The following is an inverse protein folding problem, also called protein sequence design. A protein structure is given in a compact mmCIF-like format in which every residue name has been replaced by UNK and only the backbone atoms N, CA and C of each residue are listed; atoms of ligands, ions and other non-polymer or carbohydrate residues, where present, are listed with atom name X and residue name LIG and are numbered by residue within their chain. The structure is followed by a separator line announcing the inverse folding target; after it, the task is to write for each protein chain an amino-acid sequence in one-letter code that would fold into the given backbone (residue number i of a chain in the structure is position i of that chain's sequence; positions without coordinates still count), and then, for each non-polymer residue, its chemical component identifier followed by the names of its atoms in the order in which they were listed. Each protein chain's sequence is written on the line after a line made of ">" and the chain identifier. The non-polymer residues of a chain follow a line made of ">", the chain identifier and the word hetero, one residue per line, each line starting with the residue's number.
data_IF_518767679795
#
_entry.id   IF_518767679795
#
_cell.length_a   1.000
_cell.length_b   1.000
_cell.length_c   1.000
_cell.angle_alpha   90.00
_cell.angle_beta   90.00
_cell.angle_gamma   90.00
#
_symmetry.space_group_name_H-M   'P 1'
#
loop_
_entity.id
_entity.type
_entity.pdbx_description
1 polymer ?
#
# COMPACT_ATOMS: atom_id res chain seq x y z
N UNK A 1 -3.34 2.56 2.46
CA UNK A 1 -3.70 0.90 3.14
C UNK A 1 -2.83 0.00 1.79
N UNK A 2 -4.07 -0.13 0.89
CA UNK A 2 -3.57 -1.39 -0.03
C UNK A 2 -2.34 -1.19 -0.61
N UNK A 3 -1.76 0.14 -1.09
CA UNK A 3 -0.26 0.05 -1.79
C UNK A 3 0.81 -0.69 -0.37
N UNK A 4 0.56 -0.07 0.77
CA UNK A 4 1.10 -0.75 1.81
C UNK A 4 1.34 -2.40 1.55
N UNK A 5 0.04 -3.21 1.31
CA UNK A 5 0.00 -4.15 1.50
C UNK A 5 0.52 -5.12 0.27
N UNK A 6 0.50 -4.29 -1.35
CA UNK A 6 0.81 -4.48 -2.35
C UNK A 6 2.51 -4.86 -1.96
N UNK A 7 2.84 -3.40 -1.51
CA UNK A 7 4.65 -3.52 -1.12
C UNK A 7 5.21 -4.75 -0.25
N UNK A 8 4.29 -5.04 0.90
CA UNK A 8 4.25 -6.16 1.99
C UNK A 8 4.73 -7.31 1.06
N UNK A 9 3.57 -7.71 0.18
CA UNK A 9 3.68 -8.74 -0.65
C UNK A 9 4.91 -9.37 -1.66
N UNK A 10 5.02 -7.72 -2.73
CA UNK A 10 6.05 -7.99 -3.37
C UNK A 10 7.53 -7.95 -2.58
N UNK A 11 7.87 -7.67 -1.55
CA UNK A 11 8.70 -8.29 -0.67
C UNK A 11 9.12 -9.50 0.01
N UNK A 12 7.77 -10.25 0.19
CA UNK A 12 7.65 -11.44 0.34
C UNK A 12 7.92 -12.48 -0.59
N UNK A 13 7.69 -11.92 -2.04
CA UNK A 13 7.46 -12.95 -2.91
C UNK A 13 9.17 -12.79 -3.49
N UNK A 14 9.49 -11.44 -2.95
CA UNK A 14 11.63 -11.11 -3.83
C UNK A 14 11.94 -11.57 -2.74
N UNK A 15 11.90 -11.87 -1.28
CA UNK A 15 12.43 -12.73 -0.37
C UNK A 15 12.31 -14.22 -0.65
N UNK A 16 11.44 -14.72 -1.17
CA UNK A 16 11.48 -16.07 -1.16
C UNK A 16 12.20 -16.66 -2.84
N UNK A 17 12.63 -15.59 -4.06
CA UNK A 17 12.94 -15.74 -5.02
C UNK A 17 14.88 -15.87 -4.30
N UNK A 18 15.03 -14.73 -3.54
CA UNK A 18 16.08 -14.90 -3.27
C UNK A 18 16.54 -15.91 -2.26
N UNK A 19 15.71 -16.33 -1.75
CA UNK A 19 16.67 -17.73 -0.89
C UNK A 19 16.53 -19.01 -1.63
N UNK A 20 15.52 -18.95 -2.67
CA UNK A 20 16.17 -20.03 -3.74
C UNK A 20 17.30 -19.69 -4.79
N UNK A 21 17.72 -18.65 -5.24
CA UNK A 21 18.48 -18.48 -5.69
C UNK A 21 19.98 -18.84 -4.88
N UNK A 22 19.82 -18.22 -3.23
CA UNK A 22 20.77 -18.63 -2.59
C UNK A 22 21.09 -20.20 -2.01
N UNK A 23 20.32 -21.02 -2.52
CA UNK A 23 19.99 -22.70 -1.98
C UNK A 23 19.60 -22.89 -0.85
N UNK A 24 19.56 -21.85 -0.24
CA UNK A 24 18.76 -21.82 1.39
C UNK A 24 17.76 -22.29 1.37
N UNK A 25 17.61 -23.88 2.28
CA UNK A 25 15.97 -24.50 2.16
C UNK A 25 15.50 -23.80 3.93
N UNK A 26 16.39 -23.10 4.05
CA UNK A 26 15.13 -22.46 5.30
C UNK A 26 14.03 -21.30 5.48
N UNK A 27 13.05 -21.83 5.62
CA UNK A 27 12.06 -21.23 5.46
C UNK A 27 12.29 -19.71 6.27
N UNK A 28 11.80 -19.11 5.43
CA UNK A 28 11.55 -17.24 5.60
C UNK A 28 10.32 -17.14 6.37
N UNK A 29 9.79 -17.91 7.11
CA UNK A 29 8.87 -17.58 8.22
C UNK A 29 9.60 -16.79 9.60
N UNK A 30 10.97 -16.72 9.82
CA UNK A 30 11.96 -16.40 10.72
C UNK A 30 12.69 -15.06 10.35
N UNK A 31 12.51 -14.70 9.32
CA UNK A 31 12.42 -13.25 8.58
C UNK A 31 11.58 -12.54 8.23
N UNK A 32 10.05 -13.01 8.10
CA UNK A 32 9.05 -12.34 7.98
C UNK A 32 8.77 -11.15 8.65
N UNK A 33 8.91 -10.56 10.21
CA UNK A 33 9.15 -9.75 10.90
C UNK A 33 9.81 -8.76 10.21
N UNK A 34 11.17 -8.60 9.95
CA UNK A 34 11.88 -7.72 9.31
C UNK A 34 11.12 -7.34 7.74
N UNK A 35 10.93 -8.22 6.85
CA UNK A 35 10.17 -8.24 5.65
C UNK A 35 8.86 -7.19 5.62
N UNK A 36 8.27 -7.91 6.77
CA UNK A 36 6.59 -6.89 6.81
C UNK A 36 6.82 -5.97 7.62
N UNK A 37 7.46 -5.91 8.76
CA UNK A 37 8.10 -4.66 9.33
C UNK A 37 7.84 -3.63 8.45
N UNK A 38 8.75 -3.13 7.93
CA UNK A 38 8.72 -2.02 7.33
C UNK A 38 7.59 -0.97 6.53
N UNK A 39 6.97 -2.32 6.06
CA UNK A 39 5.09 -1.68 5.65
C UNK A 39 4.34 -1.71 6.43
N UNK A 40 3.40 -2.35 7.27
CA UNK A 40 2.95 -2.47 8.11
C UNK A 40 2.56 -2.07 9.66
N UNK A 41 4.12 -1.70 10.10
CA UNK A 41 4.60 -1.05 11.51
C UNK A 41 4.17 0.39 11.16
N UNK A 42 3.59 1.21 11.42
CA UNK A 42 3.74 2.47 11.30
C UNK A 42 5.02 2.77 12.29
N UNK A 43 5.56 3.76 11.84
CA UNK A 43 6.88 4.66 12.79
C UNK A 43 6.82 4.83 14.33
N UNK A 44 7.97 4.71 14.93
CA UNK A 44 7.87 4.69 16.23
C UNK A 44 6.84 5.62 17.60
N UNK A 45 6.67 6.53 16.25
CA UNK A 45 6.21 7.44 17.35
C UNK A 45 4.63 7.58 17.32
N UNK A 46 3.86 7.00 17.27
CA UNK A 46 2.05 7.10 16.77
C UNK A 46 1.43 5.85 17.51
N UNK A 47 0.62 6.18 18.67
CA UNK A 47 -0.09 5.56 19.30
C UNK A 47 -0.66 4.96 17.78
N UNK A 48 -1.15 3.58 18.20
CA UNK A 48 -2.03 2.47 16.85
C UNK A 48 -3.24 2.95 17.30
N UNK A 49 -3.48 3.77 16.07
CA UNK A 49 -4.86 4.23 15.80
C UNK A 49 -6.04 3.06 15.55
N UNK A 50 -6.88 2.68 16.06
CA UNK A 50 -7.88 1.70 14.91
C UNK A 50 -7.78 1.48 13.64
N UNK A 51 -7.60 0.73 13.03
CA UNK A 51 -7.46 0.44 11.79
C UNK A 51 -9.09 0.26 11.17
N UNK A 52 -9.59 1.07 10.46
CA UNK A 52 -10.51 1.34 9.69
C UNK A 52 -10.50 -0.27 8.67
N UNK A 53 -11.34 -1.11 8.55
CA UNK A 53 -11.40 -2.05 8.36
C UNK A 53 -11.47 -1.14 6.65
N UNK A 54 -10.80 -2.39 5.81
CA UNK A 54 -10.89 -1.53 3.90
C UNK A 54 -10.77 -2.86 3.21
N UNK A 55 -11.11 -4.23 4.05
CA UNK A 55 -11.73 -5.30 3.45
C UNK A 55 -12.03 -5.35 2.21
N UNK A 56 -13.64 -4.86 2.29
CA UNK A 56 -14.52 -4.80 1.39
C UNK A 56 -14.10 -3.53 0.18
N UNK A 57 -12.98 -2.66 0.66
CA UNK A 57 -12.75 -1.56 -0.43
C UNK A 57 -12.28 -1.86 -2.24
N UNK A 58 -12.73 -1.96 -2.89
CA UNK A 58 -12.44 -1.98 -4.63
C UNK A 58 -11.39 -2.44 -4.82
N UNK A 59 -9.97 -1.54 -4.21
CA UNK A 59 -8.49 -1.65 -4.73
C UNK A 59 -8.18 -2.92 -3.54
N UNK A 60 -9.23 -3.13 -2.75
CA UNK A 60 -8.23 -4.24 -1.64
C UNK A 60 -8.77 -5.19 -2.64
N UNK A 61 -9.94 -5.65 -2.49
CA UNK A 61 -10.45 -6.44 -4.18
C UNK A 61 -9.90 -7.08 -5.14
N UNK A 62 -9.26 -6.02 -5.61
CA UNK A 62 -7.77 -5.58 -6.85
C UNK A 62 -7.27 -6.48 -6.64
N UNK A 63 -6.35 -6.33 -5.59
CA UNK A 63 -5.49 -6.73 -4.97
C UNK A 63 -5.44 -8.27 -4.93
N UNK A 64 -6.65 -8.99 -4.16
CA UNK A 64 -7.02 -10.35 -4.19
C UNK A 64 -6.79 -11.18 -5.02
N UNK A 65 -7.32 -10.83 -6.24
CA UNK A 65 -8.34 -11.22 -7.06
C UNK A 65 -6.78 -10.87 -8.11
N UNK A 66 -5.70 -10.37 -8.37
CA UNK A 66 -4.64 -10.57 -8.59
C UNK A 66 -3.25 -11.62 -7.87
N UNK A 67 -3.82 -11.71 -6.54
CA UNK A 67 -2.91 -12.46 -6.24
C UNK A 67 -3.64 -14.08 -6.42
N UNK A 68 -4.93 -14.09 -6.22
CA UNK A 68 -5.38 -15.40 -6.59
C UNK A 68 -5.48 -16.09 -7.69
N UNK A 69 -5.70 -14.72 -8.99
CA UNK A 69 -4.77 -15.34 -10.07
C UNK A 69 -3.84 -16.01 -10.20
N UNK A 70 -2.82 -14.99 -9.41
CA UNK A 70 -1.16 -15.58 -9.35
C UNK A 70 -1.07 -17.34 -9.03
N UNK A 71 -2.42 -17.33 -8.00
CA UNK A 71 -1.72 -18.61 -7.59
C UNK A 71 -1.04 -18.64 -5.95
N UNK A 72 -1.31 -16.94 -5.42
CA UNK A 72 0.17 -16.54 -4.45
C UNK A 72 -0.10 -17.20 -3.32
N UNK A 73 -0.79 -17.98 -2.80
CA UNK A 73 -1.23 -18.75 -1.70
C UNK A 73 -0.33 -19.89 -1.20
N UNK A 74 0.11 -20.57 -2.11
CA UNK A 74 1.10 -21.40 -2.47
C UNK A 74 2.57 -21.47 -3.58
N UNK A 75 3.21 -19.91 -2.43
CA UNK A 75 4.60 -19.49 -3.49
C UNK A 75 5.68 -20.44 -3.23
N UNK A 76 5.47 -21.78 -2.24
CA UNK A 76 6.60 -22.58 -2.65
C UNK A 76 6.97 -23.49 -4.27
N UNK A 77 5.58 -23.83 -3.88
CA UNK A 77 5.08 -24.02 -5.14
C UNK A 77 5.38 -23.73 -6.37
N UNK A 78 5.22 -22.25 -7.00
CA UNK A 78 5.12 -21.17 -7.72
C UNK A 78 6.64 -21.90 -8.48
N UNK A 79 6.69 -22.02 -10.12
CA UNK A 79 8.32 -22.29 -10.56
C UNK A 79 8.88 -20.60 -10.64
N UNK A 80 10.10 -20.46 -11.13
CA UNK A 80 10.85 -18.98 -10.93
C UNK A 80 10.21 -17.89 -12.27
N UNK A 81 9.24 -18.89 -13.35
CA UNK A 81 8.72 -17.79 -14.19
C UNK A 81 7.56 -17.30 -13.62
N UNK A 82 6.67 -18.04 -12.91
CA UNK A 82 5.65 -17.86 -12.47
C UNK A 82 6.09 -16.76 -11.20
N UNK A 83 7.06 -16.77 -10.46
CA UNK A 83 7.14 -16.03 -9.44
C UNK A 83 7.73 -15.02 -9.62
N UNK A 84 8.20 -14.63 -11.50
CA UNK A 84 8.59 -13.56 -11.72
C UNK A 84 7.26 -12.69 -12.40
N UNK A 85 6.74 -13.17 -13.04
CA UNK A 85 5.40 -12.93 -13.37
C UNK A 85 4.61 -12.11 -12.39
N UNK A 86 4.59 -13.25 -11.29
CA UNK A 86 3.71 -12.37 -10.41
C UNK A 86 3.98 -11.06 -9.52
N UNK A 87 6.00 -11.12 -9.53
CA UNK A 87 6.05 -9.83 -8.80
C UNK A 87 5.87 -8.66 -10.11
N UNK A 88 6.22 -9.18 -11.33
CA UNK A 88 5.84 -7.68 -12.23
C UNK A 88 4.70 -7.25 -12.10
N UNK A 89 3.39 -8.22 -11.80
CA UNK A 89 1.81 -8.02 -11.90
C UNK A 89 1.89 -7.06 -10.45
N UNK A 90 2.45 -7.24 -9.10
CA UNK A 90 2.32 -6.75 -7.72
C UNK A 90 3.01 -5.39 -7.94
N UNK A 91 4.21 -5.26 -8.91
CA UNK A 91 5.03 -4.16 -9.00
C UNK A 91 4.10 -2.92 -9.78
N UNK A 92 3.24 -3.53 -11.26
CA UNK A 92 2.49 -2.26 -11.99
C UNK A 92 1.50 -2.43 -10.81
N UNK A 93 0.84 -2.85 -10.22
CA UNK A 93 -0.26 -2.71 -8.95
C UNK A 93 0.18 -1.47 -8.10
N UNK A 94 1.47 -1.55 -7.50
CA UNK A 94 1.65 -0.74 -6.39
C UNK A 94 2.14 0.42 -7.38
N UNK A 95 3.18 0.88 -8.07
CA UNK A 95 3.06 1.90 -9.59
C UNK A 95 2.01 2.60 -9.78
N UNK A 96 0.85 2.18 -9.95
CA UNK A 96 -0.38 2.29 -10.58
C UNK A 96 -0.56 2.83 -9.14
N UNK A 97 -1.02 2.44 -8.02
CA UNK A 97 -1.63 3.11 -6.83
C UNK A 97 -0.75 4.52 -6.40
N UNK A 98 0.59 4.07 -6.17
CA UNK A 98 1.58 5.49 -6.10
C UNK A 98 1.48 6.67 -7.16
N UNK A 99 0.88 6.22 -7.84
CA UNK A 99 0.42 7.25 -9.50
C UNK A 99 -0.90 7.94 -8.69
N UNK A 100 -1.31 7.66 -8.72
CA UNK A 100 -3.08 7.96 -8.33
C UNK A 100 -2.74 8.72 -6.43
N UNK A 101 -1.95 8.33 -5.71
CA UNK A 101 -1.74 8.92 -4.42
C UNK A 101 -1.25 10.22 -4.72
N UNK A 102 -0.01 10.63 -6.00
CA UNK A 102 0.60 11.54 -6.18
C UNK A 102 -0.06 12.52 -6.90
N UNK A 103 -1.20 12.31 -7.76
CA UNK A 103 -2.10 12.76 -8.23
C UNK A 103 -3.08 13.35 -7.36
N UNK A 104 -3.74 12.82 -6.49
CA UNK A 104 -4.38 12.84 -5.10
C UNK A 104 -4.26 14.26 -4.16
N UNK A 105 -2.78 13.85 -3.87
CA UNK A 105 -1.88 15.27 -3.24
C UNK A 105 -1.71 16.27 -3.87
N UNK A 106 -1.25 16.66 -5.15
CA UNK A 106 -1.51 17.45 -6.04
C UNK A 106 -2.92 18.57 -5.90
N UNK A 107 -3.90 17.63 -6.03
CA UNK A 107 -5.33 18.37 -6.15
C UNK A 107 -5.33 18.53 -4.51
N UNK A 108 -5.69 17.60 -2.42
CA UNK A 108 -5.54 18.49 -2.13
C UNK A 108 -4.74 19.68 -2.13
N UNK A 109 -3.01 19.82 -2.38
CA UNK A 109 -2.58 21.01 -2.04
C UNK A 109 -2.90 22.24 -2.79
N UNK A 110 -3.83 21.97 -4.26
CA UNK A 110 -4.34 22.91 -5.31
C UNK A 110 -5.12 23.42 -4.56
N UNK A 111 -6.34 22.43 -3.97
CA UNK A 111 -7.51 22.78 -2.68
C UNK A 111 -7.04 23.68 -2.19
N UNK A 112 -6.29 23.10 -1.08
CA UNK A 112 -5.48 23.85 0.08
C UNK A 112 -5.06 25.35 -0.09
N UNK A 113 -4.25 25.75 -1.05
CA UNK A 113 -3.59 26.60 -1.56
C UNK A 113 -5.35 27.68 -1.88
N UNK A 114 -6.21 27.27 -2.89
CA UNK A 114 -7.29 27.81 -3.48
C UNK A 114 -8.42 28.52 -1.73
N UNK A 115 -8.51 27.16 -1.04
CA UNK A 115 -8.90 27.50 0.41
C UNK A 115 -8.33 28.86 0.89
N UNK A 116 -7.05 28.93 1.83
CA UNK A 116 -5.62 30.31 2.20
C UNK A 116 -6.19 31.68 1.02
N UNK A 117 -6.36 31.24 0.25
CA UNK A 117 -6.66 32.42 -0.92
C UNK A 117 -7.73 32.88 -0.37
N UNK A 118 -8.81 32.68 -0.43
CA UNK A 118 -10.45 32.82 -0.31
C UNK A 118 -10.36 33.21 1.16
N UNK A 119 -9.48 32.58 2.03
CA UNK A 119 -9.55 33.21 3.41
C UNK A 119 -9.04 34.30 3.38
N UNK A 120 -7.92 35.05 2.83
CA UNK A 120 -7.35 36.05 2.74
C UNK A 120 -7.84 36.93 1.85
N UNK A 121 -8.45 36.64 1.18
CA UNK A 121 -9.44 37.83 0.25
C UNK A 121 -10.78 38.01 0.58
N UNK A 122 -11.26 37.52 2.29
CA UNK A 122 -12.55 37.56 2.53
C UNK A 122 -13.73 36.96 2.05
N UNK A 123 -13.69 36.28 0.75
CA UNK A 123 -14.62 35.44 0.20
C UNK A 123 -14.49 34.31 0.80
N UNK A 124 -14.67 33.76 1.77
CA UNK A 124 -14.76 32.57 3.12
C UNK A 124 -14.86 33.21 4.59
N UNK A 125 -16.15 32.61 4.81
CA UNK A 125 -16.55 33.19 6.52
C UNK A 125 -16.13 31.86 7.49
N UNK A 126 -15.03 31.98 8.22
CA UNK A 126 -14.54 31.16 9.22
C UNK A 126 -15.47 30.98 10.31
N UNK A 127 -16.57 31.94 10.59
CA UNK A 127 -17.78 31.49 11.79
C UNK A 127 -18.62 31.15 11.19
N UNK A 128 -19.12 30.94 9.91
CA UNK A 128 -20.21 30.29 9.25
C UNK A 128 -19.46 28.49 9.05
N UNK A 129 -18.33 28.34 9.24
CA UNK A 129 -18.34 26.62 9.14
C UNK A 129 -17.95 26.32 10.84
N UNK A 130 -18.01 26.96 11.66
CA UNK A 130 -18.16 26.47 13.06
C UNK A 130 -19.78 26.73 13.52
N UNK A 131 -20.25 27.10 13.05
CA UNK A 131 -21.59 27.32 13.49
C UNK A 131 -22.63 25.87 12.86
N UNK A 132 -22.33 24.66 12.44
CA UNK A 132 -22.85 23.63 11.81
C UNK A 132 -22.46 22.62 12.75
N UNK A 133 -22.65 22.54 14.49
CA UNK A 133 -22.40 21.76 15.48
C UNK A 133 -23.85 21.58 16.13
#
# INVERSE_FOLDING_TARGET
>A
YVRRLAQARLDLVRAEMHHRAAGDEKNITGELPAILGTHLIGGPARPPRPADDFSDHHMALALEELCDEAGSTDLPSMNPEELAAYVARLHEFEQLRSHERKELFVRIDALSAELVRRYRDGEADVDGLLADD
#
